data_IF_834824444224
#
_entry.id   IF_834824444224
#
_cell.length_a   1.000
_cell.length_b   1.000
_cell.length_c   1.000
_cell.angle_alpha   90.00
_cell.angle_beta   90.00
_cell.angle_gamma   90.00
#
_symmetry.space_group_name_H-M   'P 1'
#
loop_
_entity.id
_entity.type
_entity.pdbx_description
1 polymer ?
#
# COMPACT_ATOMS: atom_id res chain seq x y z
N UNK A 1 13.27 16.73 -10.21
CA UNK A 1 14.31 16.31 -9.44
C UNK A 1 14.61 14.85 -9.14
N UNK A 2 15.65 14.49 -9.54
CA UNK A 2 16.19 13.08 -9.20
C UNK A 2 15.77 12.64 -8.26
N UNK A 3 15.12 11.59 -7.89
CA UNK A 3 15.35 11.14 -6.42
C UNK A 3 16.14 10.13 -6.08
N UNK A 4 16.72 9.69 -7.10
CA UNK A 4 17.61 8.25 -7.22
C UNK A 4 19.25 8.65 -6.63
N UNK A 5 19.12 10.18 -6.20
CA UNK A 5 20.63 10.60 -5.55
C UNK A 5 20.68 10.26 -4.27
N UNK A 6 19.38 10.06 -3.30
CA UNK A 6 19.18 10.64 -2.21
C UNK A 6 19.73 9.11 -1.28
N UNK A 7 20.31 9.04 -0.42
CA UNK A 7 21.10 8.02 0.92
C UNK A 7 19.60 6.64 1.03
N UNK A 8 18.35 7.45 0.83
CA UNK A 8 17.40 6.76 0.92
C UNK A 8 17.45 5.47 -0.13
N UNK A 9 18.08 5.70 -1.02
CA UNK A 9 17.39 5.07 -2.55
C UNK A 9 18.98 4.30 -2.35
N UNK A 10 20.44 4.41 -1.73
CA UNK A 10 21.34 3.45 -1.28
C UNK A 10 20.90 2.96 -0.13
N UNK A 11 20.13 2.52 0.56
CA UNK A 11 19.58 1.69 1.86
C UNK A 11 18.44 0.76 1.09
N UNK A 12 17.97 1.13 -0.30
CA UNK A 12 17.06 -0.08 -0.62
C UNK A 12 17.72 -0.68 -2.19
N UNK A 13 18.75 -0.29 -2.10
CA UNK A 13 19.60 -0.70 -3.16
C UNK A 13 19.31 -2.32 -3.55
N UNK A 14 19.51 -3.02 -2.51
CA UNK A 14 19.30 -4.49 -2.77
C UNK A 14 18.00 -4.99 -2.46
N UNK A 15 17.21 -3.96 -2.21
CA UNK A 15 15.72 -4.83 -2.41
C UNK A 15 14.87 -5.00 -3.97
N UNK A 16 14.71 -5.75 -3.94
CA UNK A 16 13.50 -6.26 -5.19
C UNK A 16 12.57 -6.38 -4.92
N UNK A 17 11.92 -6.26 -4.12
CA UNK A 17 10.76 -6.36 -3.71
C UNK A 17 10.07 -5.43 -2.27
N UNK A 18 9.50 -4.54 -2.66
CA UNK A 18 8.86 -3.33 -1.39
C UNK A 18 7.83 -3.02 -1.07
N UNK A 19 7.58 -3.27 0.12
CA UNK A 19 6.05 -2.52 0.79
C UNK A 19 6.00 -1.17 1.18
N UNK A 20 5.66 0.05 0.00
CA UNK A 20 5.29 0.72 0.63
C UNK A 20 3.89 1.00 1.19
N UNK A 21 4.03 1.57 2.26
CA UNK A 21 2.93 1.72 3.43
C UNK A 21 2.51 2.94 4.16
N UNK A 22 1.59 3.63 4.14
CA UNK A 22 0.95 4.81 4.61
C UNK A 22 0.30 4.51 6.24
N UNK A 23 1.25 5.36 7.12
CA UNK A 23 1.45 4.62 8.39
C UNK A 23 0.74 5.72 9.58
N UNK A 24 0.80 6.52 9.36
CA UNK A 24 -0.54 7.46 10.19
C UNK A 24 -2.00 7.28 9.56
N UNK A 25 -2.27 7.11 8.40
CA UNK A 25 -3.09 6.55 7.97
C UNK A 25 -4.00 7.11 6.96
N UNK A 26 -5.33 6.82 6.05
CA UNK A 26 -6.09 7.51 5.26
C UNK A 26 -5.26 7.71 3.89
N UNK A 27 -4.87 9.08 3.83
CA UNK A 27 -4.22 9.76 2.71
C UNK A 27 -2.65 9.70 2.82
N UNK A 28 -1.76 9.14 4.05
CA UNK A 28 -0.32 9.13 3.65
C UNK A 28 0.04 7.85 2.54
N UNK A 29 -0.44 7.27 1.62
CA UNK A 29 -0.44 6.37 0.89
C UNK A 29 0.05 7.38 -0.36
N UNK A 30 -0.49 8.31 -0.26
CA UNK A 30 -0.43 9.18 -1.65
C UNK A 30 0.34 9.85 -1.63
N UNK A 31 1.13 10.34 -0.70
CA UNK A 31 2.53 10.97 0.24
C UNK A 31 3.79 10.31 -0.80
N UNK A 32 3.44 8.89 -0.72
CA UNK A 32 4.10 7.89 -1.25
C UNK A 32 4.17 7.88 -2.66
N UNK A 33 3.33 8.25 -3.65
CA UNK A 33 3.15 7.98 -5.05
C UNK A 33 4.74 8.61 -5.85
N UNK A 34 5.08 9.21 -5.03
CA UNK A 34 6.97 9.83 -6.43
C UNK A 34 7.69 8.57 -6.09
N UNK A 35 7.36 8.44 -4.62
CA UNK A 35 8.21 7.42 -4.12
C UNK A 35 7.95 5.99 -5.27
N UNK A 36 6.78 5.42 -5.08
CA UNK A 36 6.32 4.46 -6.18
C UNK A 36 6.84 4.11 -7.78
N UNK A 37 6.36 5.29 -8.28
CA UNK A 37 6.93 5.31 -9.40
C UNK A 37 8.77 5.51 -9.76
N UNK A 38 9.12 6.28 -9.01
CA UNK A 38 10.44 6.06 -8.95
C UNK A 38 11.31 4.96 -8.71
N UNK A 39 10.76 4.27 -8.14
CA UNK A 39 11.37 2.40 -7.56
C UNK A 39 10.35 1.60 -8.66
N UNK A 40 9.40 1.96 -9.23
CA UNK A 40 9.28 0.80 -10.39
C UNK A 40 9.74 1.11 -11.57
N UNK A 41 9.82 2.55 -11.76
CA UNK A 41 10.79 2.49 -12.82
C UNK A 41 12.47 2.18 -12.83
N UNK A 42 12.42 1.87 -11.76
CA UNK A 42 14.23 1.28 -11.44
C UNK A 42 14.11 -0.06 -11.51
N UNK A 43 12.87 -0.46 -11.32
CA UNK A 43 12.72 -1.79 -12.16
C UNK A 43 12.35 -2.78 -11.10
N UNK A 44 11.79 -2.00 -9.42
CA UNK A 44 11.93 -3.11 -8.38
C UNK A 44 10.17 -3.60 -8.85
N UNK A 45 9.96 -4.27 -7.99
CA UNK A 45 8.65 -4.61 -7.45
C UNK A 45 7.86 -4.12 -6.26
N UNK A 46 6.61 -3.27 -6.36
CA UNK A 46 6.41 -2.71 -5.33
C UNK A 46 5.09 -2.82 -4.99
N UNK A 47 4.77 -3.11 -3.79
CA UNK A 47 3.51 -3.39 -4.00
C UNK A 47 2.50 -2.32 -2.47
N UNK A 48 1.68 -1.93 -2.23
CA UNK A 48 0.67 -0.73 -1.47
C UNK A 48 0.27 -1.49 -0.79
N UNK A 49 0.23 -0.56 0.67
CA UNK A 49 -0.11 -0.74 2.06
C UNK A 49 -0.86 0.66 2.72
N UNK A 50 -1.89 0.50 3.54
CA UNK A 50 -1.86 1.80 3.75
C UNK A 50 -2.90 1.17 5.36
N UNK A 51 -2.77 2.24 6.31
CA UNK A 51 -3.62 1.66 7.60
C UNK A 51 -4.88 2.88 7.62
N UNK A 52 -5.69 2.14 7.13
CA UNK A 52 -7.04 2.73 6.27
C UNK A 52 -7.79 3.12 7.55
N UNK A 53 -8.35 4.55 7.51
CA UNK A 53 -9.51 5.11 8.23
C UNK A 53 -10.77 4.71 7.67
N UNK A 54 -11.14 3.84 6.45
CA UNK A 54 -12.25 3.38 5.64
C UNK A 54 -12.60 2.17 6.59
N UNK A 55 -13.95 2.26 6.84
CA UNK A 55 -14.34 1.08 7.23
C UNK A 55 -14.26 -0.74 6.90
N UNK A 56 -13.13 -0.91 6.13
CA UNK A 56 -12.59 -1.99 5.53
C UNK A 56 -13.67 -3.39 5.46
N UNK A 57 -13.91 -3.40 6.55
CA UNK A 57 -14.86 -4.38 6.55
C UNK A 57 -16.43 -4.40 6.02
N UNK A 58 -16.74 -3.14 5.94
CA UNK A 58 -17.80 -2.42 5.16
C UNK A 58 -17.75 -2.44 3.53
N UNK A 59 -16.75 -3.27 2.96
CA UNK A 59 -16.36 -3.25 1.65
C UNK A 59 -16.56 -4.46 1.09
N UNK A 60 -16.50 -4.65 -0.07
CA UNK A 60 -16.12 -6.37 -0.34
C UNK A 60 -15.35 -6.43 -0.74
N UNK A 61 -14.30 -5.66 -0.79
CA UNK A 61 -12.75 -6.53 -0.75
C UNK A 61 -12.55 -7.71 0.08
N UNK A 62 -11.61 -8.29 -0.54
CA UNK A 62 -10.99 -9.48 0.06
C UNK A 62 -10.63 -9.44 1.13
N UNK A 63 -10.84 -10.19 2.15
CA UNK A 63 -10.28 -10.54 3.17
C UNK A 63 -9.04 -11.29 3.06
N UNK A 64 -7.76 -10.96 4.04
CA UNK A 64 -6.67 -11.29 4.22
C UNK A 64 -6.24 -12.11 5.50
N UNK A 65 -6.80 -11.64 6.72
CA UNK A 65 -6.75 -11.79 7.53
C UNK A 65 -8.13 -10.91 8.32
N UNK A 66 -7.94 -10.71 10.00
CA UNK A 66 -8.81 -10.05 11.18
C UNK A 66 -8.87 -8.72 10.96
N UNK A 67 -6.91 -8.06 10.36
CA UNK A 67 -6.73 -6.95 10.52
C UNK A 67 -6.84 -6.41 8.62
N UNK A 68 -6.71 -7.40 7.76
CA UNK A 68 -5.97 -7.24 6.53
C UNK A 68 -7.45 -7.27 5.53
N UNK A 69 -7.83 -6.16 4.54
CA UNK A 69 -8.18 -6.39 3.36
C UNK A 69 -7.75 -5.40 1.86
N UNK A 70 -7.91 -6.44 1.14
CA UNK A 70 -7.16 -6.17 -0.40
C UNK A 70 -8.23 -5.31 -0.97
N UNK A 71 -8.02 -4.04 -1.51
CA UNK A 71 -8.82 -3.65 -2.15
C UNK A 71 -8.22 -3.66 -3.47
N UNK A 72 -9.26 -3.34 -4.65
CA UNK A 72 -8.77 -3.19 -6.19
C UNK A 72 -9.77 -2.10 -6.46
N UNK A 73 -9.94 -1.92 -8.20
CA UNK A 73 -10.52 -0.89 -8.48
C UNK A 73 -11.76 -0.89 -8.74
N UNK A 74 -12.44 -2.61 -8.51
CA UNK A 74 -13.52 -3.36 -8.37
C UNK A 74 -14.05 -2.87 -6.90
N UNK A 75 -13.21 -2.61 -5.88
CA UNK A 75 -14.20 -2.82 -4.74
C UNK A 75 -14.57 -1.85 -4.69
N UNK A 76 -15.91 -1.75 -4.09
CA UNK A 76 -17.31 -1.12 -3.72
C UNK A 76 -16.45 -0.68 -1.65
N UNK A 77 -16.88 0.65 -1.48
CA UNK A 77 -17.01 0.83 -0.02
C UNK A 77 -17.98 1.61 -0.23
N UNK A 78 -17.13 2.98 1.12
CA UNK A 78 -17.73 4.66 1.28
C UNK A 78 -17.65 5.50 0.32
N UNK A 79 -18.78 6.28 0.16
CA UNK A 79 -18.56 7.29 -1.09
C UNK A 79 -18.85 7.73 -0.94
N UNK A 80 -18.09 8.27 1.12
CA UNK A 80 -17.66 9.84 1.69
C UNK A 80 -16.30 9.82 1.77
N UNK A 81 -16.00 8.65 2.32
CA UNK A 81 -14.48 8.38 2.23
C UNK A 81 -13.72 7.18 1.94
N UNK A 82 -12.93 6.75 1.13
CA UNK A 82 -12.48 6.09 0.71
C UNK A 82 -11.02 6.16 -0.33
N UNK A 83 -10.18 6.61 -0.23
CA UNK A 83 -9.11 6.93 -0.84
C UNK A 83 -8.72 5.74 -1.46
N UNK A 84 -8.27 4.74 -0.41
CA UNK A 84 -7.34 3.61 -1.53
C UNK A 84 -8.12 2.71 -2.67
N UNK A 85 -9.84 2.91 -2.17
CA UNK A 85 -10.58 2.37 -3.87
C UNK A 85 -10.52 3.57 -4.75
N UNK A 86 -10.48 4.55 -4.53
CA UNK A 86 -10.62 5.76 -5.17
C UNK A 86 -8.98 5.63 -6.04
N UNK A 87 -8.02 5.03 -5.29
CA UNK A 87 -6.34 5.14 -5.93
C UNK A 87 -6.23 3.91 -6.77
N UNK A 88 -6.97 3.08 -6.49
CA UNK A 88 -6.84 1.53 -7.08
C UNK A 88 -7.48 2.03 -8.55
N UNK A 89 -8.95 2.80 -8.54
CA UNK A 89 -9.41 3.26 -9.89
C UNK A 89 -8.79 4.64 -10.83
N UNK A 90 -8.14 5.14 -9.83
CA UNK A 90 -7.34 5.89 -10.76
C UNK A 90 -5.95 5.12 -11.14
N UNK A 91 -5.60 4.28 -10.86
CA UNK A 91 -4.23 3.34 -11.63
C UNK A 91 -5.09 2.64 -12.85
N UNK A 92 -6.14 2.04 -12.59
CA UNK A 92 -6.92 1.55 -13.49
C UNK A 92 -7.40 2.40 -14.92
N UNK A 93 -7.91 3.06 -14.02
CA UNK A 93 -8.32 4.10 -15.39
C UNK A 93 -7.21 5.36 -16.19
N UNK A 94 -5.96 5.73 -15.37
CA UNK A 94 -4.94 6.12 -16.52
C UNK A 94 -3.82 5.78 -16.05
N UNK A 95 -3.38 4.59 -15.97
CA UNK A 95 -2.56 3.65 -16.19
C UNK A 95 -2.72 2.33 -16.79
N UNK A 96 -4.21 2.02 -16.99
CA UNK A 96 -4.08 0.64 -17.29
C UNK A 96 -3.77 -0.64 -16.54
N UNK A 97 -3.81 0.24 -15.18
CA UNK A 97 -2.60 -1.21 -14.43
C UNK A 97 -3.70 -1.74 -13.19
N UNK A 98 -3.79 -2.86 -12.90
CA UNK A 98 -4.55 -3.42 -11.98
C UNK A 98 -4.00 -3.42 -10.50
N UNK A 99 -3.60 -2.30 -10.33
CA UNK A 99 -2.80 -1.80 -8.51
C UNK A 99 -3.56 -2.34 -7.61
N UNK A 100 -4.01 -3.26 -7.00
CA UNK A 100 -4.20 -2.88 -5.44
C UNK A 100 -3.63 -2.47 -4.20
N UNK A 101 -4.35 -2.09 -2.97
CA UNK A 101 -3.84 -1.47 -2.53
C UNK A 101 -4.57 -2.06 -0.62
N UNK A 102 -3.56 -2.55 0.04
CA UNK A 102 -3.97 -3.75 0.95
C UNK A 102 -3.88 -2.86 2.31
N UNK A 103 -5.28 -2.85 2.78
CA UNK A 103 -5.72 -1.78 3.88
C UNK A 103 -5.61 -2.63 5.08
N UNK A 104 -4.78 -1.99 6.23
CA UNK A 104 -5.27 -2.68 7.17
C UNK A 104 -5.77 -1.94 8.39
N UNK A 105 -6.81 -2.77 9.14
CA UNK A 105 -7.58 -1.88 10.00
C UNK A 105 -7.00 -1.24 11.57
N UNK A 106 -8.04 -0.23 11.63
CA UNK A 106 -7.65 0.82 12.39
C UNK A 106 -7.87 -0.52 13.46
N UNK A 107 -6.80 -1.10 14.13
CA UNK A 107 -6.67 -2.21 15.05
C UNK A 107 -5.37 -1.61 16.37
N UNK A 108 -5.53 -2.25 17.18
CA UNK A 108 -4.18 -2.59 17.84
C UNK A 108 -2.61 -2.86 17.32
N UNK A 109 -1.67 -2.37 18.18
CA UNK A 109 -0.31 -2.76 17.62
C UNK A 109 0.37 -4.37 17.26
N UNK A 110 -0.68 -5.21 17.99
CA UNK A 110 -0.44 -6.57 17.67
C UNK A 110 -1.12 -7.16 16.74
N UNK A 111 -2.38 -6.67 16.72
CA UNK A 111 -2.97 -7.20 15.65
C UNK A 111 -2.91 -6.57 13.83
N UNK A 112 -2.01 -5.24 14.19
CA UNK A 112 -1.74 -4.72 12.72
C UNK A 112 0.16 -5.46 12.57
N UNK A 113 0.48 -5.59 13.64
CA UNK A 113 1.68 -6.53 13.21
C UNK A 113 1.65 -7.93 12.71
N UNK A 114 0.58 -8.56 12.85
CA UNK A 114 -0.04 -9.69 12.04
C UNK A 114 -0.52 -9.75 11.10
N UNK A 115 -1.32 -8.44 10.84
CA UNK A 115 -1.69 -8.17 9.72
C UNK A 115 -0.03 -7.82 8.64
N UNK A 116 0.86 -6.91 8.91
CA UNK A 116 1.85 -7.18 8.27
C UNK A 116 2.66 -8.25 7.55
N UNK A 117 2.81 -9.16 8.72
CA UNK A 117 3.07 -10.51 8.51
C UNK A 117 2.64 -11.62 7.49
N UNK A 118 1.01 -11.59 7.88
CA UNK A 118 0.46 -12.01 6.74
C UNK A 118 0.75 -11.71 5.30
N UNK A 119 0.72 -10.14 5.27
CA UNK A 119 0.67 -9.58 4.23
C UNK A 119 1.66 -9.96 3.45
N UNK A 120 3.00 -10.04 3.69
CA UNK A 120 4.25 -10.36 3.32
C UNK A 120 4.34 -11.85 3.24
N UNK A 121 3.51 -12.67 3.69
CA UNK A 121 3.81 -14.06 3.46
C UNK A 121 2.60 -14.26 2.22
N UNK A 122 2.12 -13.45 2.28
CA UNK A 122 0.59 -13.56 0.73
C UNK A 122 1.46 -12.57 -0.43
N UNK A 123 2.34 -11.78 -0.07
CA UNK A 123 3.17 -11.66 -1.11
C UNK A 123 4.62 -12.52 -2.03
N UNK A 124 4.69 -13.43 -1.23
CA UNK A 124 5.94 -14.23 -1.24
C UNK A 124 7.17 -14.10 -0.94
N UNK A 125 6.86 -13.11 0.26
CA UNK A 125 7.93 -12.21 0.91
C UNK A 125 8.65 -10.51 0.39
N UNK A 126 8.83 -10.40 1.07
CA UNK A 126 9.09 -8.66 0.73
C UNK A 126 10.33 -8.51 1.48
N UNK A 127 11.27 -7.55 0.47
CA UNK A 127 13.01 -7.14 1.10
C UNK A 127 12.91 -5.99 2.19
N UNK A 128 12.28 -5.15 2.03
CA UNK A 128 12.05 -3.73 2.77
C UNK A 128 10.89 -3.15 2.73
N UNK A 129 9.99 -3.14 3.83
CA UNK A 129 8.83 -2.43 3.93
C UNK A 129 9.21 -1.00 4.36
N UNK A 130 8.40 0.01 3.71
CA UNK A 130 8.72 1.73 3.78
C UNK A 130 7.84 1.78 4.39
N UNK A 131 7.88 2.57 5.74
CA UNK A 131 6.45 3.46 6.30
C UNK A 131 6.07 4.89 5.83
N UNK A 132 5.23 5.45 5.43
CA UNK A 132 5.01 6.86 4.75
C UNK A 132 4.05 7.48 5.92
N UNK A 133 4.69 8.67 6.24
CA UNK A 133 3.92 9.65 6.94
C UNK A 133 3.78 11.06 6.38
N UNK A 134 2.38 11.21 6.58
CA UNK A 134 2.23 12.65 5.59
C UNK A 134 2.17 13.79 6.16
#
# INVERSE_FOLDING_TARGET
MELSRLPFFDALANAETILLAGAGGGYDIFAGLPLYFALRNAGKTVHLANLSFTHIYATNGRRIGPALVEITHETEGSTRYFPEGYLCQWFHEQRNEATPIYCFDRAGAKPVATAYRNLIAELGGVDAVVLIDG
#
